data_IF_949107239716
#
_entry.id   IF_949107239716
#
_cell.length_a   1.000
_cell.length_b   1.000
_cell.length_c   1.000
_cell.angle_alpha   90.00
_cell.angle_beta   90.00
_cell.angle_gamma   90.00
#
_symmetry.space_group_name_H-M   'P 1'
#
loop_
_entity.id
_entity.type
_entity.pdbx_description
1 polymer ?
#
# COMPACT_ATOMS: atom_id res chain seq x y z
N UNK A 1 15.03 -0.17 0.80
CA UNK A 1 13.96 -1.21 0.21
C UNK A 1 12.82 -0.61 1.25
N UNK A 2 11.94 -0.69 0.77
CA UNK A 2 10.21 -0.27 0.93
C UNK A 2 9.58 -1.38 1.57
N UNK A 3 9.01 -1.64 2.46
CA UNK A 3 7.79 -2.60 3.18
C UNK A 3 7.09 -2.45 2.08
N UNK A 4 6.25 -3.69 1.73
CA UNK A 4 4.89 -3.64 1.50
C UNK A 4 3.95 -4.74 2.30
N UNK A 5 2.94 -4.62 3.16
CA UNK A 5 2.51 -4.30 3.79
C UNK A 5 0.95 -4.55 3.36
N UNK A 6 -0.13 -5.42 4.11
CA UNK A 6 -1.28 -5.66 3.46
C UNK A 6 -2.15 -4.62 4.55
N UNK A 7 -2.72 -3.83 3.79
CA UNK A 7 -3.74 -2.56 4.16
C UNK A 7 -4.86 -2.99 5.26
N UNK A 8 -5.37 -4.56 5.22
CA UNK A 8 -6.36 -4.86 6.68
C UNK A 8 -5.53 -5.76 7.71
N UNK A 9 -4.75 -6.20 7.05
CA UNK A 9 -3.78 -6.97 8.11
C UNK A 9 -2.56 -6.35 9.11
N UNK A 10 -2.20 -5.56 8.57
CA UNK A 10 -0.48 -5.10 8.43
C UNK A 10 0.28 -6.32 8.05
N UNK A 11 0.50 -7.36 7.61
CA UNK A 11 1.25 -9.04 7.28
C UNK A 11 2.23 -8.35 6.58
N UNK A 12 3.45 -8.42 6.64
CA UNK A 12 4.24 -7.83 5.53
C UNK A 12 4.35 -9.17 4.65
N UNK A 13 4.16 -8.14 3.28
CA UNK A 13 3.93 -8.83 1.93
C UNK A 13 5.12 -9.17 0.93
N UNK A 14 6.18 -8.43 1.46
CA UNK A 14 7.12 -8.29 0.60
C UNK A 14 8.06 -6.94 1.12
N UNK A 15 9.62 -6.72 0.03
CA UNK A 15 10.03 -5.94 0.52
C UNK A 15 10.53 -5.56 -0.90
N UNK A 16 10.38 -3.92 -1.78
CA UNK A 16 10.80 -3.98 -2.66
C UNK A 16 11.90 -2.74 -2.86
N UNK A 17 12.58 -2.19 -4.01
CA UNK A 17 13.04 -1.19 -3.60
C UNK A 17 12.65 -0.07 -5.66
N UNK A 18 12.32 -0.60 -6.85
CA UNK A 18 11.94 0.36 -7.56
C UNK A 18 10.38 -0.84 -8.56
N UNK A 19 9.43 -0.53 -7.97
CA UNK A 19 8.29 -1.23 -8.57
C UNK A 19 7.18 0.02 -9.26
N UNK A 20 7.64 -0.42 -10.26
CA UNK A 20 6.15 0.69 -10.69
C UNK A 20 4.80 -0.11 -10.43
N UNK A 21 4.09 -1.45 -10.92
CA UNK A 21 3.60 -1.84 -10.72
C UNK A 21 3.39 -3.14 -9.81
N UNK A 22 3.07 -3.38 -8.54
CA UNK A 22 2.53 -4.82 -7.51
C UNK A 22 1.36 -5.13 -7.83
N UNK A 23 0.86 -5.93 -8.10
CA UNK A 23 -0.53 -6.64 -7.32
C UNK A 23 -0.34 -7.74 -6.45
N UNK A 24 -0.43 -8.02 -5.17
CA UNK A 24 -0.62 -9.46 -4.26
C UNK A 24 -2.29 -9.74 -3.59
N UNK A 25 -2.10 -10.68 -4.11
CA UNK A 25 -3.27 -11.19 -2.47
C UNK A 25 -2.68 -11.29 -1.48
N UNK A 26 -3.12 -10.75 0.28
CA UNK A 26 -2.53 -11.44 0.83
C UNK A 26 -3.12 -12.82 1.58
N UNK A 27 -1.81 -13.48 1.71
CA UNK A 27 -2.29 -15.22 2.22
C UNK A 27 -3.38 -15.26 3.30
N UNK A 28 -3.05 -14.11 4.44
CA UNK A 28 -3.59 -14.30 5.93
C UNK A 28 -5.17 -13.95 5.69
N UNK A 29 -5.51 -12.82 5.05
CA UNK A 29 -7.28 -12.09 4.98
C UNK A 29 -7.88 -12.63 3.49
N UNK A 30 -6.61 -12.48 2.77
CA UNK A 30 -7.44 -12.74 0.82
C UNK A 30 -7.51 -11.75 0.57
N UNK A 31 -7.11 -10.35 0.89
CA UNK A 31 -7.48 -8.75 0.45
C UNK A 31 -5.91 -9.07 -0.84
N UNK A 32 -6.77 -8.79 -2.11
CA UNK A 32 -5.75 -7.75 -2.97
C UNK A 32 -5.43 -6.69 -2.22
N UNK A 33 -3.64 -6.28 -2.11
CA UNK A 33 -3.46 -5.48 -2.16
C UNK A 33 -2.32 -4.77 -3.54
N UNK A 34 -2.55 -3.39 -3.97
CA UNK A 34 -1.76 -3.27 -4.84
C UNK A 34 -0.94 -1.66 -4.46
N UNK A 35 0.07 -1.57 -5.29
CA UNK A 35 1.21 -0.52 -5.17
C UNK A 35 1.24 -0.29 -6.51
N UNK A 36 1.13 1.18 -7.17
CA UNK A 36 1.07 1.60 -8.19
C UNK A 36 2.14 3.13 -7.73
N UNK A 37 3.38 3.10 -8.02
CA UNK A 37 4.39 4.32 -8.21
C UNK A 37 3.77 5.31 -9.16
N UNK A 38 2.93 5.83 -8.51
CA UNK A 38 2.38 7.77 -8.48
C UNK A 38 4.06 8.27 -8.47
N UNK A 39 4.44 8.38 -9.81
CA UNK A 39 5.57 9.24 -9.81
C UNK A 39 5.92 10.69 -8.89
N UNK A 40 6.98 10.02 -8.32
CA UNK A 40 7.34 11.62 -7.27
C UNK A 40 6.31 12.57 -7.42
N UNK A 41 5.39 12.30 -6.54
CA UNK A 41 4.87 13.62 -5.84
C UNK A 41 4.79 13.32 -4.20
N UNK A 42 5.28 13.21 -3.62
CA UNK A 42 4.95 13.69 -2.04
C UNK A 42 4.10 13.02 -1.36
N UNK A 43 4.41 12.30 -0.73
CA UNK A 43 3.32 11.73 0.26
C UNK A 43 3.57 12.40 2.01
N UNK A 44 3.17 13.87 1.37
CA UNK A 44 2.34 14.65 2.23
C UNK A 44 0.68 13.83 2.91
N UNK A 45 0.78 13.33 3.90
CA UNK A 45 -0.10 12.95 4.41
C UNK A 45 -1.33 13.36 3.59
N UNK A 46 -1.98 12.70 3.04
CA UNK A 46 -3.96 12.98 3.08
C UNK A 46 -4.16 11.46 4.30
N UNK A 47 -4.29 12.46 5.47
CA UNK A 47 -4.83 11.82 6.48
C UNK A 47 -6.37 11.82 5.91
N UNK A 48 -7.08 10.21 6.70
CA UNK A 48 -8.25 9.90 6.56
C UNK A 48 -9.12 11.24 7.48
N UNK A 49 -9.88 12.16 6.40
CA UNK A 49 -10.86 12.71 7.58
C UNK A 49 -11.85 12.50 6.97
N UNK A 50 -12.88 11.68 7.32
CA UNK A 50 -14.39 11.71 7.07
C UNK A 50 -15.25 12.59 7.99
N UNK A 51 -16.49 13.06 7.07
CA UNK A 51 -17.14 14.54 7.89
C UNK A 51 -16.36 15.76 7.35
N UNK A 52 -17.56 16.14 6.57
CA UNK A 52 -19.02 17.07 6.56
C UNK A 52 -18.82 18.27 7.15
N UNK A 53 -20.15 19.32 7.18
CA UNK A 53 -21.09 19.01 6.62
C UNK A 53 -21.49 19.22 5.15
#
# INVERSE_FOLDING_TARGET
MIDFRCHKCNKLLGRYRDCRELEIKCPRCGQKNHLREKGLHTALKRGSNSREP
#
